data_IF_311768025755
#
_entry.id   IF_311768025755
#
_cell.length_a   1.000
_cell.length_b   1.000
_cell.length_c   1.000
_cell.angle_alpha   90.00
_cell.angle_beta   90.00
_cell.angle_gamma   90.00
#
_symmetry.space_group_name_H-M   'P 1'
#
loop_
_entity.id
_entity.type
_entity.pdbx_description
1 polymer ?
#
# COMPACT_ATOMS: atom_id res chain seq x y z
N UNK A 1 8.05 -16.49 0.73
CA UNK A 1 6.88 -16.91 0.15
C UNK A 1 6.69 -15.32 -0.68
N UNK A 2 5.91 -14.80 0.19
CA UNK A 2 5.58 -13.33 -0.10
C UNK A 2 6.42 -12.96 -1.01
N UNK A 3 7.40 -12.52 -0.42
CA UNK A 3 8.27 -11.70 -1.29
C UNK A 3 8.59 -12.06 -2.76
N UNK A 4 8.30 -13.38 -2.76
CA UNK A 4 8.86 -13.85 -3.99
C UNK A 4 8.00 -13.71 -4.98
N UNK A 5 6.48 -13.90 -4.11
CA UNK A 5 5.25 -14.00 -5.01
C UNK A 5 5.15 -12.12 -5.54
N UNK A 6 5.86 -11.53 -4.67
CA UNK A 6 5.35 -10.28 -5.06
C UNK A 6 6.60 -9.62 -5.76
N UNK A 7 7.96 -10.15 -5.93
CA UNK A 7 8.57 -9.90 -7.32
C UNK A 7 7.58 -10.48 -8.91
N UNK A 8 7.38 -12.05 -8.55
CA UNK A 8 7.09 -12.13 -9.70
C UNK A 8 5.85 -11.25 -10.13
N UNK A 9 4.81 -10.93 -9.28
CA UNK A 9 3.86 -10.07 -9.52
C UNK A 9 4.15 -8.47 -10.23
N UNK A 10 5.39 -7.55 -9.59
CA UNK A 10 6.24 -6.45 -10.07
C UNK A 10 6.56 -6.46 -11.29
N UNK A 11 7.37 -8.01 -11.61
CA UNK A 11 7.75 -8.25 -12.95
C UNK A 11 6.83 -8.62 -14.11
N UNK A 12 5.87 -9.18 -13.56
CA UNK A 12 4.82 -9.16 -15.03
C UNK A 12 3.95 -7.97 -15.33
N UNK A 13 3.92 -7.47 -14.19
CA UNK A 13 3.02 -6.00 -14.14
C UNK A 13 4.42 -5.19 -15.17
N UNK A 14 5.07 -5.05 -15.28
CA UNK A 14 6.09 -4.98 -16.77
C UNK A 14 6.38 -5.47 -17.81
N UNK A 15 6.18 -6.27 -18.01
CA UNK A 15 6.64 -7.32 -18.94
C UNK A 15 5.41 -8.16 -20.15
N UNK A 16 4.75 -8.21 -19.18
CA UNK A 16 3.07 -8.65 -19.30
C UNK A 16 1.83 -7.27 -19.23
N UNK A 17 1.51 -6.51 -18.30
CA UNK A 17 0.83 -5.81 -18.15
C UNK A 17 1.20 -4.21 -17.76
N UNK A 18 2.38 -3.94 -19.31
CA UNK A 18 2.45 -2.53 -19.28
C UNK A 18 1.48 -1.85 -20.52
N UNK A 19 0.52 -0.81 -20.19
CA UNK A 19 -0.01 0.36 -20.23
C UNK A 19 0.77 1.42 -20.79
N UNK A 20 0.16 2.60 -19.81
CA UNK A 20 0.39 3.53 -19.40
C UNK A 20 1.49 3.16 -18.08
N UNK A 21 1.14 2.30 -17.31
CA UNK A 21 1.94 2.00 -16.14
C UNK A 21 1.91 0.35 -15.74
N UNK A 22 2.72 0.12 -14.99
CA UNK A 22 2.86 -1.32 -15.15
C UNK A 22 1.37 -1.81 -14.06
N UNK A 23 0.81 -2.68 -14.38
CA UNK A 23 -0.39 -3.38 -14.01
C UNK A 23 -0.33 -4.80 -13.64
N UNK A 24 -1.06 -5.16 -12.57
CA UNK A 24 -1.47 -6.58 -12.52
C UNK A 24 -3.23 -6.56 -12.66
N UNK A 25 -3.81 -7.95 -12.79
CA UNK A 25 -5.12 -8.08 -13.23
C UNK A 25 -5.37 -8.95 -11.77
N UNK A 26 -6.54 -9.18 -11.02
CA UNK A 26 -7.01 -10.17 -10.13
C UNK A 26 -6.50 -11.54 -10.21
N UNK A 27 -6.75 -12.20 -11.28
CA UNK A 27 -6.24 -13.07 -11.67
C UNK A 27 -5.07 -13.72 -11.18
N UNK A 28 -3.90 -12.95 -12.07
CA UNK A 28 -2.66 -13.11 -11.60
C UNK A 28 -2.68 -12.38 -10.32
N UNK A 29 -3.19 -11.62 -9.55
CA UNK A 29 -2.84 -11.81 -8.18
C UNK A 29 -3.44 -13.11 -7.23
N UNK A 30 -4.41 -13.46 -8.01
CA UNK A 30 -4.63 -15.04 -7.33
C UNK A 30 -3.92 -16.49 -7.52
N UNK A 31 -2.81 -16.21 -9.09
CA UNK A 31 -1.85 -17.42 -9.03
C UNK A 31 -0.81 -16.64 -7.90
N UNK A 32 -0.42 -15.67 -6.91
CA UNK A 32 0.46 -15.27 -6.49
C UNK A 32 0.23 -14.89 -5.26
N UNK A 33 -1.21 -15.49 -4.59
CA UNK A 33 -1.27 -14.27 -3.07
C UNK A 33 -0.61 -15.18 -1.81
N UNK A 34 -0.33 -16.33 -2.56
CA UNK A 34 0.44 -17.41 -1.00
C UNK A 34 1.70 -16.14 -0.39
N UNK A 35 1.42 -15.73 0.59
CA UNK A 35 2.00 -15.04 1.66
C UNK A 35 1.90 -13.48 1.31
N UNK A 36 1.43 -12.94 1.07
CA UNK A 36 0.86 -11.63 0.51
C UNK A 36 0.02 -10.79 1.55
N UNK A 37 -0.38 -9.90 2.32
CA UNK A 37 -1.68 -9.18 2.98
C UNK A 37 -1.78 -7.90 2.21
N UNK A 38 -3.20 -7.80 1.99
CA UNK A 38 -3.24 -6.85 1.19
C UNK A 38 -4.21 -5.63 1.58
N UNK A 39 -4.35 -4.78 1.57
CA UNK A 39 -5.21 -3.26 2.08
C UNK A 39 -5.78 -2.73 1.11
N UNK A 40 -6.86 -1.99 1.32
CA UNK A 40 -7.84 -1.56 0.03
C UNK A 40 -7.32 -0.69 -0.74
N UNK A 41 -6.53 -0.27 -0.09
CA UNK A 41 -5.79 1.27 -0.95
C UNK A 41 -5.95 2.30 -0.66
N UNK A 42 -5.47 3.64 -1.26
CA UNK A 42 -6.24 4.49 -1.08
C UNK A 42 -7.14 5.44 -1.84
N UNK A 43 -8.17 6.67 -2.00
CA UNK A 43 -9.27 7.01 -2.58
C UNK A 43 -9.07 6.29 -4.07
N UNK A 44 -8.20 6.54 -4.83
CA UNK A 44 -8.14 5.56 -6.14
C UNK A 44 -8.04 3.94 -5.66
N UNK A 45 -8.11 3.47 -4.55
CA UNK A 45 -8.82 1.73 -4.54
C UNK A 45 -10.42 1.34 -4.91
N UNK A 46 -10.06 0.13 -5.35
CA UNK A 46 -11.94 0.15 -6.15
C UNK A 46 -12.71 0.29 -4.89
N UNK A 47 -12.70 -0.48 -3.72
CA UNK A 47 -13.51 -0.10 -2.42
C UNK A 47 -13.64 1.06 -2.33
N UNK A 48 -12.53 1.89 -2.18
CA UNK A 48 -13.16 3.21 -1.46
C UNK A 48 -13.80 4.31 -2.85
N UNK A 49 -13.13 4.23 -4.13
CA UNK A 49 -13.67 4.78 -5.34
C UNK A 49 -15.24 4.36 -5.02
N UNK A 50 -15.13 3.11 -5.18
CA UNK A 50 -17.26 2.81 -5.39
C UNK A 50 -17.30 3.64 -4.08
N UNK A 51 -17.15 3.50 -2.83
CA UNK A 51 -17.92 4.21 -1.49
C UNK A 51 -17.97 5.85 -2.02
N UNK A 52 -16.85 6.41 -2.17
CA UNK A 52 -17.00 7.85 -2.78
C UNK A 52 -18.19 8.55 -3.82
N UNK A 53 -18.19 7.65 -4.17
CA UNK A 53 -19.34 7.27 -5.57
C UNK A 53 -20.66 6.93 -5.18
N UNK A 54 -20.97 6.35 -4.11
CA UNK A 54 -22.51 5.65 -3.67
C UNK A 54 -22.40 4.52 -4.27
N UNK A 55 -21.74 3.58 -4.51
CA UNK A 55 -21.47 2.50 -5.37
C UNK A 55 -21.69 1.28 -4.31
N UNK A 56 -22.09 1.06 -3.43
CA UNK A 56 -22.19 0.37 -1.85
C UNK A 56 -22.01 -1.45 -2.71
N UNK A 57 -22.50 -1.96 -3.66
CA UNK A 57 -22.92 -2.84 -3.78
C UNK A 57 -21.23 -3.46 -5.00
N UNK A 58 -20.88 -2.35 -5.45
CA UNK A 58 -19.31 -2.47 -5.57
C UNK A 58 -18.52 -2.92 -5.03
N UNK A 59 -18.44 -1.77 -3.72
CA UNK A 59 -17.90 -1.66 -2.82
C UNK A 59 -17.61 -2.95 -1.97
N UNK A 60 -18.72 -3.94 -1.72
CA UNK A 60 -19.02 -4.99 -1.50
C UNK A 60 -18.29 -6.21 -2.00
N UNK A 61 -18.61 -6.06 -3.36
CA UNK A 61 -18.00 -6.71 -4.32
C UNK A 61 -16.47 -7.12 -4.90
N UNK A 62 -15.94 -5.80 -4.70
CA UNK A 62 -14.59 -5.79 -4.52
C UNK A 62 -13.85 -6.09 -3.45
N UNK A 63 -14.13 -5.51 -2.05
CA UNK A 63 -13.92 -6.15 -1.10
C UNK A 63 -13.52 -7.77 -0.61
N UNK A 64 -14.98 -8.08 -0.90
CA UNK A 64 -14.61 -9.91 -0.95
C UNK A 64 -14.04 -10.42 -1.76
N UNK A 65 -13.82 -9.68 -2.95
CA UNK A 65 -12.99 -10.41 -4.24
C UNK A 65 -11.34 -10.94 -3.82
N UNK A 66 -10.78 -9.25 -3.30
CA UNK A 66 -9.76 -9.28 -2.76
C UNK A 66 -9.46 -10.20 -1.51
N UNK A 67 -10.79 -9.76 -0.58
CA UNK A 67 -10.96 -11.13 0.61
C UNK A 67 -10.19 -12.56 0.17
N UNK A 68 -10.95 -13.23 -0.69
CA UNK A 68 -11.57 -14.46 -1.32
C UNK A 68 -10.03 -15.05 -2.16
N UNK A 69 -8.97 -13.69 -2.57
CA UNK A 69 -8.24 -13.90 -3.18
C UNK A 69 -6.79 -13.86 -2.53
N UNK A 70 -6.60 -13.38 -1.16
CA UNK A 70 -5.80 -13.10 -0.77
C UNK A 70 -6.00 -14.20 1.13
N UNK A 71 -7.20 -14.45 1.02
CA UNK A 71 -7.65 -15.55 1.90
C UNK A 71 -7.51 -14.89 3.20
N UNK A 72 -8.38 -15.79 4.03
CA UNK A 72 -9.05 -14.99 5.47
C UNK A 72 -7.75 -14.92 6.51
N UNK A 73 -8.11 -13.67 7.02
CA UNK A 73 -7.26 -12.66 8.22
C UNK A 73 -5.61 -12.42 6.88
N UNK A 74 -6.00 -12.26 5.39
CA UNK A 74 -4.66 -11.28 4.99
C UNK A 74 -5.27 -10.14 4.27
N UNK A 75 -6.86 -9.66 4.45
CA UNK A 75 -6.87 -8.80 3.57
C UNK A 75 -7.62 -7.75 4.65
N UNK A 76 -7.59 -6.48 4.35
CA UNK A 76 -7.88 -5.60 5.30
C UNK A 76 -8.45 -4.18 4.73
N UNK A 77 -9.30 -3.55 5.15
CA UNK A 77 -10.05 -2.17 4.76
C UNK A 77 -9.28 -1.51 5.08
N UNK A 78 -8.22 -0.21 4.53
CA UNK A 78 -7.73 0.87 4.57
C UNK A 78 -8.22 1.92 4.94
N UNK A 79 -7.89 2.56 5.68
CA UNK A 79 -8.77 3.94 6.43
C UNK A 79 -7.65 5.32 6.21
N UNK A 80 -7.82 5.81 5.72
CA UNK A 80 -6.69 7.24 5.51
C UNK A 80 -7.39 8.59 5.89
N UNK A 81 -6.99 9.80 6.44
CA UNK A 81 -7.21 10.65 6.82
C UNK A 81 -6.54 12.03 6.63
N UNK A 82 -6.18 12.49 5.75
CA UNK A 82 -5.43 13.89 5.52
C UNK A 82 -6.69 15.46 5.19
N UNK A 83 -7.68 15.19 5.68
CA UNK A 83 -9.12 16.54 5.55
C UNK A 83 -9.38 16.54 4.48
N UNK A 84 -9.23 15.61 3.57
CA UNK A 84 -10.02 15.49 1.57
C UNK A 84 -11.48 14.92 2.38
N UNK A 85 -12.02 15.68 1.65
CA UNK A 85 -14.06 15.28 1.97
C UNK A 85 -14.58 14.04 1.38
N UNK A 86 -13.83 13.52 0.35
CA UNK A 86 -14.07 12.45 -0.43
C UNK A 86 -13.46 11.27 0.91
N UNK A 87 -12.28 11.64 1.27
CA UNK A 87 -12.15 10.82 2.56
C UNK A 87 -13.21 10.16 3.85
N UNK A 88 -14.22 11.54 4.16
CA UNK A 88 -14.91 11.85 5.41
C UNK A 88 -15.84 10.44 4.66
N UNK A 89 -16.64 10.49 3.17
CA UNK A 89 -17.06 9.76 3.00
C UNK A 89 -17.15 8.16 2.54
N UNK A 90 -15.51 8.12 2.40
CA UNK A 90 -14.95 7.02 2.69
C UNK A 90 -15.17 6.00 3.71
N UNK A 91 -14.60 7.21 4.42
CA UNK A 91 -14.10 6.90 6.49
C UNK A 91 -15.74 6.34 7.00
N UNK A 92 -16.98 6.88 6.61
CA UNK A 92 -17.96 6.71 7.51
C UNK A 92 -18.59 5.29 6.04
N UNK A 93 -18.18 4.75 5.02
CA UNK A 93 -18.60 3.51 4.65
C UNK A 93 -17.70 2.42 4.73
N UNK A 94 -16.73 2.55 5.15
CA UNK A 94 -15.37 1.06 5.67
C UNK A 94 -16.40 0.59 6.66
N UNK A 95 -16.35 1.00 7.98
CA UNK A 95 -17.21 0.33 9.16
C UNK A 95 -18.23 -0.62 9.23
N UNK A 96 -18.88 -0.10 8.30
CA UNK A 96 -20.65 -0.55 7.78
C UNK A 96 -19.71 -1.73 6.93
N UNK A 97 -18.96 -1.59 5.80
CA UNK A 97 -18.31 -2.42 5.20
C UNK A 97 -17.68 -3.90 5.69
N UNK A 98 -16.91 -3.51 6.50
CA UNK A 98 -15.84 -3.90 7.55
C UNK A 98 -16.82 -4.93 8.42
N UNK A 99 -17.75 -4.41 9.00
CA UNK A 99 -18.40 -5.48 9.72
C UNK A 99 -19.59 -6.51 8.58
N UNK A 100 -20.05 -6.00 7.59
CA UNK A 100 -20.82 -7.17 6.96
C UNK A 100 -20.26 -7.71 6.18
N UNK A 101 -18.39 -7.93 5.82
CA UNK A 101 -18.06 -8.86 5.36
C UNK A 101 -17.25 -9.46 6.48
N UNK A 102 -16.90 -9.22 7.57
CA UNK A 102 -15.98 -9.34 8.75
C UNK A 102 -14.88 -9.30 8.23
N UNK A 103 -14.37 -8.22 8.10
CA UNK A 103 -13.18 -7.44 7.52
C UNK A 103 -12.60 -6.89 8.70
N UNK A 104 -11.12 -6.67 8.91
CA UNK A 104 -10.25 -6.04 9.90
C UNK A 104 -10.14 -4.13 9.07
N UNK A 105 -10.29 -3.43 9.91
CA UNK A 105 -10.03 -2.04 9.68
C UNK A 105 -8.28 -1.96 9.63
N UNK A 106 -7.58 -1.25 8.82
CA UNK A 106 -6.61 -0.70 9.30
C UNK A 106 -5.87 0.81 8.81
N UNK A 107 -5.48 1.26 10.08
CA UNK A 107 -5.18 3.23 9.82
C UNK A 107 -3.87 2.74 8.96
N UNK A 108 -3.80 4.12 7.86
CA UNK A 108 -2.44 4.03 7.40
C UNK A 108 -2.28 5.55 6.86
N UNK A 109 -1.50 6.47 6.14
CA UNK A 109 -1.39 8.07 6.28
C UNK A 109 -0.55 8.26 4.75
N UNK A 110 -1.03 7.11 3.73
CA UNK A 110 0.04 7.12 2.23
C UNK A 110 1.28 7.82 2.13
N UNK A 111 2.49 7.89 3.10
CA UNK A 111 3.31 8.77 3.07
C UNK A 111 4.10 9.41 2.04
N UNK A 112 3.99 10.40 1.54
CA UNK A 112 4.87 10.80 -0.06
C UNK A 112 6.01 11.81 0.77
N UNK A 113 5.94 12.34 1.93
CA UNK A 113 7.87 13.24 2.63
C UNK A 113 7.86 12.84 4.05
N UNK A 114 8.68 13.42 4.06
CA UNK A 114 9.16 13.37 5.86
C UNK A 114 8.52 13.97 6.69
N UNK A 115 8.52 15.44 6.55
CA UNK A 115 7.42 16.34 7.51
C UNK A 115 6.71 17.13 6.73
N UNK A 116 5.61 17.94 7.68
CA UNK A 116 4.89 18.68 6.81
C UNK A 116 5.44 19.40 5.56
N UNK A 117 6.44 20.57 6.78
CA UNK A 117 7.14 21.14 5.81
C UNK A 117 7.87 20.81 5.00
N UNK A 118 8.05 19.92 4.17
CA UNK A 118 8.30 19.37 2.67
C UNK A 118 7.26 18.86 1.87
N UNK A 119 6.24 19.48 1.94
CA UNK A 119 4.81 19.93 1.05
C UNK A 119 5.24 20.36 -0.12
N UNK A 120 6.09 21.41 0.06
CA UNK A 120 6.31 22.25 -0.85
C UNK A 120 7.41 21.81 -1.85
N UNK A 121 8.27 21.51 -1.27
CA UNK A 121 9.15 20.05 -2.02
C UNK A 121 8.87 19.64 -2.87
N UNK A 122 7.88 18.59 -1.97
CA UNK A 122 7.20 17.77 -2.64
C UNK A 122 6.62 18.10 -4.39
N UNK A 123 5.69 19.43 -3.95
CA UNK A 123 5.02 19.34 -5.18
C UNK A 123 5.95 20.34 -6.29
N UNK A 124 7.00 20.66 -5.87
CA UNK A 124 7.60 21.11 -7.15
C UNK A 124 8.59 19.76 -8.04
N UNK A 125 9.04 18.72 -7.02
CA UNK A 125 9.47 17.39 -7.20
C UNK A 125 8.39 16.76 -8.44
N UNK A 126 7.02 17.13 -7.96
CA UNK A 126 5.84 16.57 -9.54
C UNK A 126 5.33 17.16 -10.20
N UNK A 127 6.25 18.55 -10.58
CA UNK A 127 6.12 19.18 -11.20
C UNK A 127 7.28 19.32 -12.53
N UNK A 128 8.68 18.74 -11.83
CA UNK A 128 9.69 18.27 -12.36
C UNK A 128 9.23 16.74 -13.09
N UNK A 129 8.36 16.07 -12.61
CA UNK A 129 8.66 14.64 -12.88
C UNK A 129 7.12 14.48 -14.08
N UNK A 130 6.83 15.65 -14.26
CA UNK A 130 5.26 16.14 -15.28
C UNK A 130 5.88 17.14 -16.35
N UNK A 131 7.10 17.26 -16.23
CA UNK A 131 7.20 18.55 -17.59
C UNK A 131 6.17 19.45 -17.12
N UNK A 132 5.97 20.16 -16.08
CA UNK A 132 4.77 21.08 -15.73
C UNK A 132 5.70 22.43 -14.86
N UNK A 133 4.98 23.49 -15.11
CA UNK A 133 5.55 24.97 -14.61
C UNK A 133 4.69 24.68 -13.14
N UNK A 134 5.46 25.31 -12.07
CA UNK A 134 5.01 25.75 -10.70
C UNK A 134 3.74 26.54 -11.45
N UNK A 135 3.64 27.37 -11.68
CA UNK A 135 2.91 28.01 -12.07
C UNK A 135 1.53 27.50 -13.01
N UNK A 136 1.80 26.61 -13.60
CA UNK A 136 0.69 26.01 -14.27
C UNK A 136 -0.45 25.62 -13.32
N UNK A 137 -1.77 25.95 -13.86
CA UNK A 137 -3.11 25.58 -12.76
C UNK A 137 -3.56 24.72 -12.76
N UNK A 138 -3.33 23.69 -14.24
CA UNK A 138 -3.43 22.36 -14.59
C UNK A 138 -2.24 21.34 -14.38
N UNK A 139 -1.14 21.49 -13.30
CA UNK A 139 -0.13 20.33 -12.93
C UNK A 139 -1.26 19.55 -11.91
N UNK A 140 -0.45 18.42 -11.79
CA UNK A 140 -0.41 17.66 -10.73
C UNK A 140 -0.46 17.97 -9.74
N UNK A 141 -0.81 18.45 -8.85
CA UNK A 141 -1.17 18.92 -7.31
C UNK A 141 -1.70 17.92 -6.18
N UNK A 142 -1.21 17.94 -4.88
CA UNK A 142 -2.17 17.35 -4.02
C UNK A 142 -2.53 18.25 -3.19
N UNK A 143 -3.75 18.41 -3.08
CA UNK A 143 -4.67 19.87 -2.66
C UNK A 143 -4.47 19.64 -0.83
N UNK A 144 -4.23 18.55 -0.26
CA UNK A 144 -3.85 18.62 1.32
C UNK A 144 -2.30 18.41 1.51
N UNK A 145 -1.69 18.97 2.70
CA UNK A 145 -0.21 18.83 3.21
C UNK A 145 -0.49 17.75 4.54
N UNK A 146 -1.02 16.76 3.99
CA UNK A 146 -1.25 15.85 5.40
C UNK A 146 -0.46 14.20 5.03
N UNK A 147 0.52 14.63 3.55
CA UNK A 147 0.68 13.43 3.46
C UNK A 147 2.65 13.14 3.93
N UNK A 148 2.46 13.51 5.03
CA UNK A 148 3.95 13.58 5.89
C UNK A 148 3.71 12.00 6.69
N UNK A 149 4.89 12.19 7.21
CA UNK A 149 5.23 11.01 8.36
C UNK A 149 4.53 11.41 9.49
N UNK A 150 3.37 11.02 10.00
CA UNK A 150 2.76 11.69 11.25
C UNK A 150 3.41 10.99 12.54
N UNK A 151 3.48 11.33 13.50
CA UNK A 151 4.15 10.96 15.15
C UNK A 151 2.48 9.44 15.17
N UNK A 152 2.81 9.40 15.83
CA UNK A 152 1.79 7.98 16.88
C UNK A 152 0.75 9.07 17.23
N UNK A 153 0.75 9.93 18.15
CA UNK A 153 -0.07 11.22 18.55
C UNK A 153 -1.22 11.62 17.74
N UNK A 154 -0.28 11.66 16.39
CA UNK A 154 -1.14 12.58 15.38
C UNK A 154 -1.93 11.57 14.74
N UNK A 155 -1.67 10.43 14.56
CA UNK A 155 -2.38 9.75 14.17
C UNK A 155 -3.62 9.17 15.24
N UNK A 156 -2.91 8.46 16.17
CA UNK A 156 -4.14 8.38 17.24
C UNK A 156 -5.16 9.16 17.15
N UNK A 157 -4.83 10.83 16.98
CA UNK A 157 -5.90 11.17 17.22
C UNK A 157 -6.53 11.47 15.96
N UNK A 158 -6.31 11.28 15.04
CA UNK A 158 -6.90 11.71 13.96
C UNK A 158 -7.70 10.32 13.51
N UNK A 159 -7.60 9.20 14.49
CA UNK A 159 -8.77 8.05 14.35
C UNK A 159 -8.23 7.38 15.62
N UNK A 160 -9.22 8.49 16.54
CA UNK A 160 -9.51 8.45 17.77
C UNK A 160 -10.34 7.48 18.01
N UNK A 161 -11.64 7.44 17.29
CA UNK A 161 -13.17 6.42 16.99
C UNK A 161 -12.53 4.78 16.51
N UNK A 162 -11.37 4.53 15.73
CA UNK A 162 -10.99 3.18 15.22
C UNK A 162 -9.73 2.84 16.12
N UNK A 163 -9.83 2.70 17.45
CA UNK A 163 -8.22 2.12 17.87
C UNK A 163 -7.50 0.98 17.73
N UNK A 164 -8.99 0.00 17.36
CA UNK A 164 -8.74 -1.25 16.70
C UNK A 164 -8.35 -0.86 15.55
N UNK A 165 -8.03 -0.63 14.48
CA UNK A 165 -7.71 -0.20 13.02
C UNK A 165 -6.30 0.66 13.04
N UNK A 166 -6.06 1.11 14.49
CA UNK A 166 -4.44 1.70 15.05
C UNK A 166 -3.80 0.60 15.17
N UNK A 167 -4.48 -0.19 16.09
CA UNK A 167 -3.76 -1.80 16.53
C UNK A 167 -3.69 -2.70 15.56
N UNK A 168 -4.20 -2.63 14.70
CA UNK A 168 -4.24 -3.42 13.18
C UNK A 168 -2.66 -2.98 12.40
N UNK A 169 -2.18 -2.08 12.96
CA UNK A 169 -1.12 -1.72 11.90
C UNK A 169 0.12 -2.22 12.70
N UNK A 170 0.21 -2.63 13.74
CA UNK A 170 1.26 -3.24 14.75
C UNK A 170 0.80 -4.84 14.15
N UNK A 171 -0.40 -5.45 14.14
CA UNK A 171 -0.33 -6.47 13.97
C UNK A 171 -0.13 -7.28 12.81
N UNK A 172 -0.23 -6.22 11.81
CA UNK A 172 0.35 -6.50 10.39
C UNK A 172 2.08 -6.65 9.84
N UNK A 173 2.36 -5.29 11.10
CA UNK A 173 3.82 -5.11 11.14
C UNK A 173 4.71 -6.82 11.88
N UNK A 174 3.95 -7.25 12.72
CA UNK A 174 4.83 -8.53 13.59
C UNK A 174 4.20 -9.75 12.52
N UNK A 175 3.22 -9.69 11.64
CA UNK A 175 2.96 -10.65 10.50
C UNK A 175 3.65 -10.77 9.33
N UNK A 176 4.10 -9.68 9.22
CA UNK A 176 5.06 -9.00 7.98
C UNK A 176 6.76 -9.46 8.08
N UNK A 177 6.90 -8.94 8.97
CA UNK A 177 8.86 -8.39 9.06
C UNK A 177 9.66 -10.15 9.43
N UNK A 178 10.26 -10.60 8.27
CA UNK A 178 10.79 -11.67 8.66
C UNK A 178 12.10 -11.33 9.71
N UNK A 179 11.99 -11.86 10.53
CA UNK A 179 13.48 -11.87 11.64
C UNK A 179 14.55 -12.55 11.02
N UNK A 180 15.12 -11.55 10.70
CA UNK A 180 16.53 -12.09 9.83
C UNK A 180 17.95 -12.84 10.10
N UNK A 181 17.71 -13.59 9.99
CA UNK A 181 18.54 -14.88 9.86
C UNK A 181 18.84 -14.86 8.30
N UNK A 182 20.03 -13.38 8.10
CA UNK A 182 20.75 -13.65 6.84
C UNK A 182 21.90 -14.68 6.57
N UNK A 183 21.70 -15.85 6.89
CA UNK A 183 22.71 -16.83 6.34
C UNK A 183 22.08 -18.14 5.05
N UNK A 184 21.80 -17.42 3.82
CA UNK A 184 22.17 -18.38 2.54
C UNK A 184 22.59 -17.70 1.53
N UNK A 185 24.03 -17.97 1.28
CA UNK A 185 24.37 -17.49 -0.28
C UNK A 185 24.35 -17.93 -0.99
N UNK A 186 23.40 -17.81 -1.63
CA UNK A 186 23.19 -18.62 -3.39
C UNK A 186 24.40 -17.95 -4.13
N UNK A 187 24.90 -18.55 -4.30
CA UNK A 187 25.96 -17.96 -4.85
C UNK A 187 25.73 -18.75 -6.40
N UNK A 188 25.52 -18.48 -7.37
CA UNK A 188 25.40 -19.14 -8.72
C UNK A 188 27.21 -19.24 -8.50
N UNK A 189 27.70 -20.44 -8.96
CA UNK A 189 28.97 -21.08 -8.91
C UNK A 189 29.48 -20.38 -10.55
N UNK A 190 30.09 -19.93 -10.52
CA UNK A 190 30.92 -19.59 -12.11
C UNK A 190 32.43 -19.55 -11.12
N UNK A 191 33.57 -20.09 -11.88
CA UNK A 191 35.03 -20.85 -11.85
C UNK A 191 35.24 -18.71 -11.74
N UNK A 192 36.68 -18.81 -10.77
CA UNK A 192 37.27 -17.82 -10.70
C UNK A 192 37.36 -16.28 -9.68
N UNK A 193 38.00 -16.61 -8.82
CA UNK A 193 37.66 -15.58 -7.28
C UNK A 193 37.97 -14.42 -7.02
N UNK A 194 37.55 -13.90 -6.11
CA UNK A 194 37.67 -12.29 -5.74
C UNK A 194 36.51 -11.95 -4.71
N UNK A 195 36.94 -11.67 -3.56
CA UNK A 195 35.89 -11.05 -2.97
C UNK A 195 36.04 -9.23 -2.63
N UNK A 196 35.10 -8.71 -2.66
CA UNK A 196 34.86 -7.78 -1.32
C UNK A 196 33.62 -6.91 -1.06
N UNK A 197 33.63 -6.98 -0.01
CA UNK A 197 32.51 -5.75 1.01
C UNK A 197 31.18 -5.43 0.75
N UNK A 198 30.06 -5.57 1.80
CA UNK A 198 29.01 -5.37 1.83
C UNK A 198 29.26 -3.21 2.36
N UNK A 199 28.18 -2.42 1.78
CA UNK A 199 27.12 -2.12 3.09
C UNK A 199 25.82 -1.27 2.10
N UNK A 200 25.11 -1.00 3.08
CA UNK A 200 23.72 0.23 2.62
C UNK A 200 22.91 -0.68 1.74
N UNK A 201 21.55 -1.47 2.52
CA UNK A 201 20.61 -1.28 1.79
C UNK A 201 19.26 -1.37 3.35
N UNK A 202 19.07 -0.31 3.81
CA UNK A 202 18.16 0.63 4.10
C UNK A 202 17.49 1.24 3.55
N UNK A 203 16.57 1.31 3.50
CA UNK A 203 14.90 1.71 2.36
C UNK A 203 14.72 1.02 1.50
N UNK A 204 13.64 0.34 0.85
CA UNK A 204 12.80 0.21 0.27
C UNK A 204 11.25 -0.12 0.65
N UNK A 205 10.27 0.59 0.79
CA UNK A 205 8.89 0.24 1.33
C UNK A 205 7.95 1.19 0.58
N UNK A 206 7.86 2.27 0.00
CA UNK A 206 6.56 3.24 -0.82
C UNK A 206 6.53 2.92 -2.21
N UNK A 207 7.24 1.85 -2.98
CA UNK A 207 7.22 1.72 -4.35
C UNK A 207 6.33 1.20 -5.07
N UNK A 208 5.43 0.11 -4.14
CA UNK A 208 4.47 -0.81 -4.61
C UNK A 208 3.20 -0.85 -4.81
N UNK A 209 2.80 0.26 -4.42
CA UNK A 209 1.46 1.08 -3.97
C UNK A 209 0.61 1.30 -4.96
N UNK A 210 1.48 1.91 -6.17
CA UNK A 210 1.10 2.68 -7.42
C UNK A 210 0.83 2.27 -8.58
N UNK A 211 0.47 0.80 -8.52
CA UNK A 211 0.81 -0.15 -9.26
C UNK A 211 -0.62 -1.14 -9.15
N UNK A 212 -0.60 -1.07 -8.27
CA UNK A 212 -2.19 -1.83 -7.57
C UNK A 212 -2.94 -1.02 -7.21
N UNK A 213 -4.43 -1.60 -7.66
CA UNK A 213 -5.24 -0.40 -6.87
C UNK A 213 -5.71 -0.87 -5.52
N UNK A 214 -4.38 -1.17 -4.51
CA UNK A 214 -4.57 -2.21 -3.49
C UNK A 214 -3.31 -2.40 -2.58
N UNK A 215 -2.85 -1.72 -1.79
CA UNK A 215 -1.67 -1.65 -1.47
C UNK A 215 -1.20 -3.35 -0.69
N UNK A 216 -0.29 -4.04 -0.92
CA UNK A 216 0.06 -5.14 -0.38
C UNK A 216 1.51 -5.10 -0.04
N UNK A 217 1.60 -6.09 1.38
CA UNK A 217 2.83 -6.25 1.91
C UNK A 217 3.00 -7.67 2.20
N UNK A 218 4.15 -7.91 2.30
CA UNK A 218 4.47 -9.89 2.61
C UNK A 218 4.40 -10.42 4.26
N UNK A 219 4.01 -11.58 3.88
CA UNK A 219 3.60 -12.05 5.30
C UNK A 219 4.99 -13.28 5.86
N UNK A 220 5.50 -13.23 6.60
CA UNK A 220 6.69 -14.12 7.09
C UNK A 220 5.29 -15.67 7.45
N UNK A 221 6.16 -16.93 7.72
CA UNK A 221 5.69 -17.86 7.69
C UNK A 221 5.99 -17.98 9.03
N UNK A 222 5.25 -18.53 9.97
CA UNK A 222 5.11 -19.12 10.97
C UNK A 222 5.44 -20.82 10.98
N UNK A 223 6.67 -21.02 11.75
CA UNK A 223 7.30 -22.65 11.30
C UNK A 223 6.49 -23.33 11.99
#
# INVERSE_FOLDING_TARGET
EGYRNLIKLVSAGYTEGFYYKPRIDKDLLAQHAGGLIGLSSCLKGEVAESLAHDQDRKAIEAAAAYRDILGPGNFFLEMQWHGIEEQRRVNRGLPVLARDLRLPLVCTNDVHYLRESDAHAHDVLLCIGTAKALSDPKRLRYEATQFFLKTADEMASAFSEYPDALANTLRIAELGWPSTSTSSRSFARASNGGSLASNSWRRWAPWVTRSMNTSVACRTKST
#
